data_IF_232427321146
#
_entry.id   IF_232427321146
#
_cell.length_a   1.000
_cell.length_b   1.000
_cell.length_c   1.000
_cell.angle_alpha   90.00
_cell.angle_beta   90.00
_cell.angle_gamma   90.00
#
_symmetry.space_group_name_H-M   'P 1'
#
loop_
_entity.id
_entity.type
_entity.pdbx_description
1 polymer ?
#
# COMPACT_ATOMS: atom_id res chain seq x y z
N UNK A 1 -23.39 -9.04 -22.07
CA UNK A 1 -22.27 -8.78 -22.83
C UNK A 1 -21.32 -8.47 -21.53
N UNK A 2 -19.71 -8.85 -21.89
CA UNK A 2 -19.18 -8.88 -20.41
C UNK A 2 -18.77 -7.19 -20.27
N UNK A 3 -18.56 -6.36 -19.12
CA UNK A 3 -18.37 -5.21 -18.93
C UNK A 3 -17.43 -4.71 -19.40
N UNK A 4 -16.86 -3.34 -19.52
CA UNK A 4 -15.77 -2.75 -19.49
C UNK A 4 -14.43 -3.22 -19.07
N UNK A 5 -13.34 -3.44 -19.56
CA UNK A 5 -11.92 -3.88 -19.25
C UNK A 5 -11.29 -2.77 -19.16
N UNK A 6 -10.73 -2.46 -17.87
CA UNK A 6 -9.58 -1.18 -16.89
C UNK A 6 -8.47 -2.25 -17.14
N UNK A 7 -7.39 -1.56 -18.14
CA UNK A 7 -5.89 -1.79 -17.91
C UNK A 7 -5.41 -0.64 -17.57
N UNK A 8 -4.34 -0.85 -16.25
CA UNK A 8 -3.33 -0.04 -15.61
C UNK A 8 -2.30 -0.08 -15.66
N UNK A 9 -1.26 1.06 -15.91
CA UNK A 9 -0.14 1.03 -17.09
C UNK A 9 0.90 1.09 -15.71
N UNK A 10 1.44 0.85 -15.04
CA UNK A 10 2.43 1.03 -13.87
C UNK A 10 1.63 0.56 -12.50
N UNK A 11 2.42 -0.36 -12.11
CA UNK A 11 2.27 -0.68 -10.47
C UNK A 11 3.22 -0.19 -9.57
N UNK A 12 3.08 1.18 -9.50
CA UNK A 12 3.02 2.35 -8.54
C UNK A 12 2.14 2.58 -7.84
N UNK A 13 2.14 3.39 -6.81
CA UNK A 13 1.17 3.89 -5.81
C UNK A 13 -0.32 4.80 -6.56
N UNK A 14 0.02 5.23 -7.48
CA UNK A 14 -0.56 6.18 -8.31
C UNK A 14 -1.58 5.17 -9.13
N UNK A 15 -1.05 3.71 -9.16
CA UNK A 15 -1.72 2.92 -10.41
C UNK A 15 -2.68 1.42 -8.99
N UNK A 16 -1.73 1.72 -8.07
CA UNK A 16 -2.25 0.63 -6.81
C UNK A 16 -3.33 1.44 -6.46
N UNK A 17 -3.33 2.52 -6.15
CA UNK A 17 -4.73 3.12 -5.13
C UNK A 17 -5.99 3.60 -6.34
N UNK A 18 -5.47 3.55 -7.94
CA UNK A 18 -6.53 3.23 -8.70
C UNK A 18 -7.15 2.04 -8.35
N UNK A 19 -6.09 1.05 -8.73
CA UNK A 19 -6.85 -0.75 -9.03
C UNK A 19 -7.53 -0.80 -7.49
N UNK A 20 -7.06 -0.51 -6.40
CA UNK A 20 -7.66 -0.40 -5.20
C UNK A 20 -9.53 0.13 -5.47
N UNK A 21 -8.70 1.40 -5.31
CA UNK A 21 -10.40 2.25 -5.38
C UNK A 21 -11.67 1.96 -6.75
N UNK A 22 -11.19 1.31 -7.52
CA UNK A 22 -12.15 0.44 -8.60
C UNK A 22 -12.38 -0.74 -8.37
N UNK A 23 -11.85 -1.65 -7.88
CA UNK A 23 -11.78 -2.78 -6.71
C UNK A 23 -13.12 -3.10 -5.89
N UNK A 24 -12.86 -1.69 -5.35
CA UNK A 24 -14.29 -1.69 -3.83
C UNK A 24 -15.20 -1.99 -4.21
N UNK A 25 -15.94 -2.50 -3.54
CA UNK A 25 -17.40 -3.08 -3.46
C UNK A 25 -17.96 -3.69 -4.72
N UNK A 26 -19.03 -4.18 -5.45
CA UNK A 26 -19.70 -5.69 -6.50
C UNK A 26 -18.93 -4.99 -7.81
N UNK A 27 -17.20 -4.37 -7.89
CA UNK A 27 -16.82 -3.76 -8.64
C UNK A 27 -17.22 -4.64 -10.55
N UNK A 28 -17.52 -6.16 -10.15
CA UNK A 28 -18.05 -7.22 -11.42
C UNK A 28 -19.20 -6.55 -11.84
N UNK A 29 -20.20 -6.15 -11.25
CA UNK A 29 -21.40 -5.52 -11.59
C UNK A 29 -21.39 -4.53 -12.43
N UNK A 30 -20.16 -3.73 -12.66
CA UNK A 30 -19.60 -2.76 -13.47
C UNK A 30 -18.64 -2.84 -14.32
N UNK A 31 -17.96 -3.83 -14.33
CA UNK A 31 -16.51 -3.86 -15.42
C UNK A 31 -16.50 -5.68 -15.25
N UNK A 32 -15.91 -5.74 -16.34
CA UNK A 32 -15.30 -7.17 -16.75
C UNK A 32 -14.05 -7.61 -16.09
N UNK A 33 -12.88 -6.97 -16.41
CA UNK A 33 -11.88 -6.88 -15.53
C UNK A 33 -11.42 -5.45 -15.07
N UNK A 34 -9.92 -5.63 -14.07
CA UNK A 34 -9.19 -4.75 -13.71
C UNK A 34 -7.74 -5.48 -13.59
N UNK A 35 -6.99 -4.82 -14.51
CA UNK A 35 -5.56 -5.92 -14.46
C UNK A 35 -4.60 -4.44 -14.45
N UNK A 36 -3.54 -4.77 -13.84
CA UNK A 36 -2.52 -3.63 -13.49
C UNK A 36 -0.80 -4.62 -14.01
N UNK A 37 -0.82 -3.64 -15.21
CA UNK A 37 0.48 -4.13 -15.98
C UNK A 37 1.22 -3.38 -15.26
N UNK A 38 2.25 -4.56 -14.89
CA UNK A 38 3.89 -3.85 -14.03
C UNK A 38 4.99 -3.98 -14.66
N UNK A 39 6.14 -3.61 -15.15
CA UNK A 39 6.84 -3.91 -15.55
C UNK A 39 7.64 -4.87 -14.51
N UNK A 40 8.18 -5.77 -14.58
CA UNK A 40 8.59 -6.48 -13.48
C UNK A 40 8.17 -7.29 -12.68
N UNK A 41 8.57 -7.74 -11.72
CA UNK A 41 7.87 -8.73 -10.81
C UNK A 41 7.42 -7.88 -9.43
N UNK A 42 8.22 -6.53 -9.27
CA UNK A 42 7.84 -5.78 -7.76
C UNK A 42 7.24 -4.85 -8.07
N UNK A 43 5.89 -4.27 -7.00
CA UNK A 43 4.78 -3.45 -7.36
C UNK A 43 5.88 -1.95 -6.29
N UNK A 44 4.82 -1.14 -6.07
CA UNK A 44 5.65 0.13 -5.21
C UNK A 44 5.72 1.03 -5.79
N UNK A 45 6.75 0.68 -6.83
CA UNK A 45 7.23 2.14 -8.08
C UNK A 45 8.18 2.50 -7.20
N UNK A 46 8.16 3.61 -7.28
CA UNK A 46 9.50 4.81 -6.01
C UNK A 46 9.18 4.54 -4.80
N UNK A 47 7.73 4.13 -4.17
CA UNK A 47 7.60 4.21 -3.03
C UNK A 47 8.09 2.35 -2.74
N UNK A 48 8.66 1.67 -3.48
CA UNK A 48 9.31 0.06 -3.18
C UNK A 48 10.34 -0.05 -2.01
N UNK A 49 9.78 -0.60 -1.26
CA UNK A 49 11.18 -1.19 -0.25
C UNK A 49 11.63 -2.59 -0.80
N UNK A 50 12.72 -3.11 -0.09
CA UNK A 50 13.37 -4.47 -0.23
C UNK A 50 14.01 -4.80 1.30
N UNK A 51 14.30 -5.66 1.67
CA UNK A 51 15.40 -5.98 3.04
C UNK A 51 16.69 -6.49 2.35
N UNK A 52 17.76 -6.52 2.64
CA UNK A 52 18.80 -6.42 2.18
C UNK A 52 19.17 -7.82 3.18
N UNK A 53 20.96 -8.21 3.42
CA UNK A 53 21.13 -9.45 3.54
C UNK A 53 20.96 -9.55 5.08
N UNK A 54 21.00 -8.41 5.92
CA UNK A 54 21.12 -8.54 7.23
C UNK A 54 19.29 -8.20 7.81
N UNK A 55 18.32 -8.13 6.87
CA UNK A 55 16.81 -7.85 6.38
C UNK A 55 16.39 -6.45 7.27
N UNK A 56 17.44 -5.63 7.12
CA UNK A 56 17.34 -4.32 7.13
C UNK A 56 16.31 -3.87 6.05
N UNK A 57 15.73 -2.55 6.21
CA UNK A 57 14.54 -2.08 4.74
C UNK A 57 15.69 -0.86 4.21
N UNK A 58 15.57 -1.30 2.76
CA UNK A 58 16.42 -0.60 1.43
C UNK A 58 15.27 -0.12 0.99
N UNK A 59 15.18 1.39 1.08
CA UNK A 59 14.35 2.28 0.39
C UNK A 59 14.77 2.91 -0.52
N UNK A 60 14.26 3.72 -1.67
CA UNK A 60 14.79 4.40 -2.84
C UNK A 60 14.29 5.24 -2.65
N UNK A 61 14.82 6.23 -1.53
CA UNK A 61 13.93 7.47 -1.20
C UNK A 61 13.72 7.79 0.25
N UNK A 62 13.82 8.92 1.00
CA UNK A 62 12.88 9.05 1.95
C UNK A 62 11.30 9.61 1.84
N UNK A 63 10.09 8.47 2.12
CA UNK A 63 8.95 9.24 1.86
C UNK A 63 8.73 9.28 3.23
N UNK A 64 8.37 10.82 3.56
CA UNK A 64 7.47 11.23 4.93
C UNK A 64 6.35 11.63 4.34
N UNK A 65 5.19 11.15 5.04
CA UNK A 65 3.78 11.43 5.17
C UNK A 65 3.78 12.70 6.09
N UNK A 66 3.77 13.90 5.63
CA UNK A 66 3.41 14.75 6.79
C UNK A 66 2.39 15.40 7.06
N UNK A 67 1.40 14.16 7.71
CA UNK A 67 0.40 14.80 7.80
C UNK A 67 -1.47 15.20 7.38
N UNK A 68 -0.77 15.71 5.86
CA UNK A 68 -1.58 16.13 4.39
C UNK A 68 -2.31 14.64 4.29
N UNK A 69 -1.92 13.47 4.46
CA UNK A 69 -2.59 12.33 3.53
C UNK A 69 -3.87 11.49 3.76
N UNK A 70 -4.80 12.42 3.81
CA UNK A 70 -5.94 10.91 4.53
C UNK A 70 -6.76 10.30 4.03
N UNK A 71 -6.54 10.57 2.68
CA UNK A 71 -6.42 9.07 1.74
C UNK A 71 -5.25 7.78 1.53
N UNK A 72 -4.56 8.63 1.71
CA UNK A 72 -3.56 7.38 1.95
C UNK A 72 -3.25 6.77 2.94
N UNK A 73 -3.88 7.79 4.59
CA UNK A 73 -3.98 6.93 5.58
C UNK A 73 -5.42 6.18 5.96
N UNK A 74 -6.07 6.24 5.46
CA UNK A 74 -7.29 5.72 5.11
C UNK A 74 -7.27 4.31 4.56
N UNK A 75 -6.56 4.70 3.52
CA UNK A 75 -6.18 3.35 2.08
C UNK A 75 -5.16 2.05 3.83
N UNK A 76 -4.10 2.66 4.11
CA UNK A 76 -3.56 2.08 4.89
C UNK A 76 -3.92 1.36 5.73
N UNK A 77 -4.93 1.81 6.88
CA UNK A 77 -5.91 1.66 8.09
C UNK A 77 -6.56 -0.06 7.14
N UNK A 78 -7.18 0.71 6.02
CA UNK A 78 -8.15 -0.66 5.27
C UNK A 78 -7.15 -2.08 4.67
N UNK A 79 -6.11 -1.89 4.32
CA UNK A 79 -5.71 -2.96 3.69
C UNK A 79 -4.61 -3.51 5.42
N UNK A 80 -4.45 -2.82 6.63
CA UNK A 80 -4.32 -3.75 7.70
C UNK A 80 -5.56 -4.34 8.50
N UNK A 81 -6.27 -3.54 8.36
CA UNK A 81 -7.51 -4.42 8.73
C UNK A 81 -7.73 -5.79 8.03
N UNK A 82 -7.93 -5.58 6.50
CA UNK A 82 -8.04 -6.77 5.35
C UNK A 82 -6.89 -7.97 5.86
N UNK A 83 -5.93 -7.39 5.75
CA UNK A 83 -4.77 -8.32 6.62
C UNK A 83 -5.00 -9.13 7.87
N UNK A 84 -5.85 -8.48 8.48
CA UNK A 84 -6.13 -9.74 9.92
C UNK A 84 -4.97 -10.42 10.75
N UNK A 85 -3.69 -9.65 10.73
CA UNK A 85 -2.51 -10.21 11.46
C UNK A 85 -2.68 -10.73 12.66
N UNK A 86 -3.47 -10.10 13.61
CA UNK A 86 -4.29 -10.82 14.62
C UNK A 86 -4.01 -12.57 14.31
N UNK A 87 -5.34 -12.54 13.21
CA UNK A 87 -5.96 -13.95 13.13
C UNK A 87 -4.64 -15.02 12.52
N UNK A 88 -3.94 -14.62 11.35
CA UNK A 88 -3.64 -14.73 9.45
C UNK A 88 -2.07 -14.69 10.05
N UNK A 89 -1.92 -13.76 11.00
CA UNK A 89 0.22 -13.74 11.50
C UNK A 89 0.29 -13.48 12.65
N UNK A 90 -0.07 -14.38 14.24
CA UNK A 90 -0.39 -14.16 15.51
C UNK A 90 1.39 -13.66 15.79
N UNK A 91 2.70 -14.18 15.08
CA UNK A 91 3.82 -13.72 15.21
C UNK A 91 4.36 -12.36 14.82
N UNK A 92 3.87 -11.40 13.89
CA UNK A 92 3.69 -9.88 13.42
C UNK A 92 4.10 -8.77 14.82
N UNK A 93 4.71 -8.11 14.74
CA UNK A 93 4.78 -7.50 16.26
C UNK A 93 3.57 -6.36 15.78
N UNK A 94 3.42 -6.12 14.38
CA UNK A 94 2.91 -4.96 13.95
C UNK A 94 1.35 -5.68 13.74
N UNK A 95 0.14 -5.26 14.39
CA UNK A 95 -0.71 -5.87 14.20
C UNK A 95 -1.71 -5.13 13.35
N UNK A 96 -1.95 -4.11 13.41
CA UNK A 96 -2.48 -3.23 13.16
C UNK A 96 -2.47 -2.00 12.31
N UNK A 97 -3.00 -1.02 11.98
CA UNK A 97 -2.40 0.44 11.35
C UNK A 97 -1.63 0.86 12.47
N UNK A 98 -2.17 1.05 13.79
CA UNK A 98 -2.22 1.48 15.02
C UNK A 98 -0.61 1.58 15.84
N UNK A 99 -0.24 0.25 15.39
CA UNK A 99 1.29 -0.56 15.59
C UNK A 99 2.39 0.27 14.32
N UNK A 100 1.79 0.27 13.22
CA UNK A 100 2.65 0.61 12.16
C UNK A 100 3.15 1.86 12.29
N UNK A 101 2.26 2.77 12.79
CA UNK A 101 2.75 4.28 13.14
C UNK A 101 2.46 5.03 14.34
N UNK A 102 3.22 5.96 15.05
CA UNK A 102 3.48 6.39 15.94
C UNK A 102 3.48 7.90 15.96
N UNK A 103 2.75 8.91 16.66
CA UNK A 103 3.25 10.45 16.91
C UNK A 103 4.55 11.19 17.36
N UNK A 104 5.15 11.45 15.97
CA UNK A 104 6.05 11.87 16.32
C UNK A 104 6.54 13.55 16.27
N UNK A 105 7.04 13.99 17.22
CA UNK A 105 7.35 15.68 16.83
C UNK A 105 8.25 16.17 16.06
N UNK A 106 9.13 15.21 15.77
CA UNK A 106 10.34 15.34 14.71
C UNK A 106 10.24 14.28 13.54
N UNK A 107 10.33 15.23 12.01
CA UNK A 107 10.81 14.33 11.08
C UNK A 107 11.81 13.86 11.94
N UNK A 108 11.74 12.59 11.30
CA UNK A 108 12.71 11.05 11.47
C UNK A 108 14.44 11.44 11.14
N UNK A 109 14.52 12.70 10.44
CA UNK A 109 15.78 13.38 10.18
C UNK A 109 16.28 14.25 11.11
N UNK A 110 15.56 14.86 11.83
CA UNK A 110 15.89 15.63 13.37
C UNK A 110 15.43 14.39 14.64
N UNK A 111 15.25 13.36 14.37
CA UNK A 111 14.87 12.43 15.74
C UNK A 111 16.34 12.41 16.05
N UNK A 112 16.78 12.15 18.01
CA UNK A 112 17.97 11.82 18.12
C UNK A 112 17.90 10.66 18.93
#
# INVERSE_FOLDING_TARGET
>A
MAGPKIAILGGGMGGLSTAWHLSTDRWQDRYGSITVYQRGWRLGGKGASSRGREGRIEEHGLHVLLGYYHETFRMMDACYTELDRPSNHPGCPIKGWADAVFPASDIGLADR
#
